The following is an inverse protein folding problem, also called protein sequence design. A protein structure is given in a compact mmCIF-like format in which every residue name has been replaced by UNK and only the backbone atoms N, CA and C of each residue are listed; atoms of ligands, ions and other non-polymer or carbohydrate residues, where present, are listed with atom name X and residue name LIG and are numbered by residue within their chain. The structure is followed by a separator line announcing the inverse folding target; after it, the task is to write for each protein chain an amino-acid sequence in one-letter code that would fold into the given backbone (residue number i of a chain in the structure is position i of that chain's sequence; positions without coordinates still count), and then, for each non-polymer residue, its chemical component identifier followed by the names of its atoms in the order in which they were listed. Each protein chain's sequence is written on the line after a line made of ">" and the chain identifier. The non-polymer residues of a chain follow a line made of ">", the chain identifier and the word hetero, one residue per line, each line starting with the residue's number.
data_IF_387483376384
#
_entry.id   IF_387483376384
#
_cell.length_a   1.000
_cell.length_b   1.000
_cell.length_c   1.000
_cell.angle_alpha   90.00
_cell.angle_beta   90.00
_cell.angle_gamma   90.00
#
_symmetry.space_group_name_H-M   'P 1'
#
loop_
_entity.id
_entity.type
_entity.pdbx_description
1 polymer ?
#
# COMPACT_ATOMS: atom_id res chain seq x y z
N UNK A 1 7.33 2.70 24.37
CA UNK A 1 6.96 3.17 23.28
C UNK A 1 5.33 2.50 23.04
N UNK A 2 4.10 3.05 23.03
CA UNK A 2 3.20 2.38 22.72
C UNK A 2 2.93 1.99 20.92
N UNK A 3 2.28 1.36 20.40
CA UNK A 3 2.19 1.20 18.57
C UNK A 3 0.51 1.68 18.69
N UNK A 4 0.42 2.69 17.98
CA UNK A 4 -0.84 3.20 17.74
C UNK A 4 -1.52 2.53 16.01
N UNK A 5 -0.51 2.55 15.21
CA UNK A 5 -0.81 2.20 14.29
C UNK A 5 0.17 1.11 13.58
N UNK A 6 -0.47 -0.52 14.12
CA UNK A 6 0.63 -1.22 13.61
C UNK A 6 0.36 -1.58 11.95
N UNK A 7 -0.29 -1.15 11.11
CA UNK A 7 -0.40 -1.19 9.64
C UNK A 7 0.17 -0.14 8.87
N UNK A 8 0.48 0.89 9.15
CA UNK A 8 1.05 2.08 8.85
C UNK A 8 2.35 1.82 9.00
N UNK A 9 3.14 1.64 7.69
CA UNK A 9 5.09 1.56 8.36
C UNK A 9 5.47 2.66 8.77
N UNK A 10 6.47 2.75 9.41
CA UNK A 10 6.88 3.70 10.00
C UNK A 10 7.44 4.70 9.02
N UNK A 11 7.68 4.24 7.81
CA UNK A 11 8.04 5.00 6.27
C UNK A 11 6.60 5.50 5.54
N UNK A 12 5.61 5.65 6.40
CA UNK A 12 4.51 5.90 5.61
C UNK A 12 3.75 4.99 4.73
N UNK A 13 4.47 4.18 4.09
CA UNK A 13 3.97 3.02 3.19
C UNK A 13 2.81 2.28 4.34
N UNK A 14 1.42 2.22 3.23
CA UNK A 14 0.63 1.16 3.99
C UNK A 14 0.58 -0.28 4.04
N UNK A 15 0.79 -1.06 4.99
CA UNK A 15 1.11 -2.37 4.72
C UNK A 15 -0.24 -3.19 4.65
N UNK A 16 -1.27 -2.67 4.79
CA UNK A 16 -2.82 -2.70 4.32
C UNK A 16 -2.95 -2.85 2.68
N UNK A 17 -1.87 -2.62 2.19
CA UNK A 17 -1.91 -1.92 0.77
C UNK A 17 -0.10 -2.96 0.05
N UNK A 18 0.41 -4.26 0.83
CA UNK A 18 1.37 -4.98 0.77
C UNK A 18 1.08 -6.19 0.10
N UNK A 19 1.87 -7.10 -0.67
CA UNK A 19 1.31 -8.00 -1.58
C UNK A 19 1.77 -9.26 -0.49
N UNK A 20 2.49 -8.53 0.58
CA UNK A 20 3.13 -9.75 1.87
C UNK A 20 2.37 -9.71 2.86
N UNK A 21 1.87 -8.76 2.88
CA UNK A 21 0.45 -8.75 3.79
C UNK A 21 -0.31 -9.34 3.79
N UNK A 22 -0.97 -9.71 2.44
CA UNK A 22 -2.13 -10.25 1.99
C UNK A 22 -1.58 -12.04 1.40
N UNK A 23 -0.04 -11.98 2.46
CA UNK A 23 0.30 -13.56 1.92
C UNK A 23 -0.54 -14.33 2.88
N UNK A 24 -0.83 -15.49 2.50
CA UNK A 24 -1.74 -16.97 3.11
C UNK A 24 -0.59 -18.08 3.62
N UNK A 25 -0.94 -17.94 5.32
CA UNK A 25 0.35 -18.75 5.85
C UNK A 25 1.33 -18.12 7.23
N UNK A 26 1.86 -18.93 7.69
CA UNK A 26 3.13 -18.64 8.09
C UNK A 26 3.71 -17.16 7.99
N UNK A 27 4.63 -16.88 6.44
CA UNK A 27 5.33 -16.13 6.27
C UNK A 27 4.37 -15.02 5.89
N UNK A 28 3.32 -14.81 6.03
CA UNK A 28 2.90 -13.20 6.81
C UNK A 28 3.38 -12.26 7.23
N UNK A 29 3.55 -11.18 6.34
CA UNK A 29 4.03 -10.08 7.05
C UNK A 29 3.16 -9.14 7.85
N UNK A 30 3.17 -9.24 9.14
CA UNK A 30 2.29 -8.42 9.34
C UNK A 30 2.88 -6.72 10.63
N UNK A 31 4.18 -6.33 9.68
CA UNK A 31 4.02 -4.57 9.15
C UNK A 31 5.65 -4.93 9.91
N UNK A 32 6.11 -3.19 9.79
CA UNK A 32 7.55 -3.04 9.86
C UNK A 32 7.71 -2.49 11.52
N UNK A 33 6.14 -2.49 12.05
CA UNK A 33 5.89 -2.77 13.68
C UNK A 33 6.29 -3.93 14.58
N UNK A 34 5.76 -4.85 13.54
CA UNK A 34 5.58 -6.20 14.65
C UNK A 34 6.99 -7.14 14.75
N UNK A 35 6.86 -7.28 15.95
CA UNK A 35 8.10 -8.24 16.41
C UNK A 35 8.82 -9.35 15.22
N UNK A 36 8.06 -9.92 14.61
CA UNK A 36 8.78 -10.68 13.10
C UNK A 36 9.52 -9.70 12.28
N UNK A 37 9.64 -8.40 11.76
CA UNK A 37 10.06 -7.61 11.15
C UNK A 37 10.92 -6.72 11.99
N UNK A 38 10.46 -6.43 13.10
CA UNK A 38 11.43 -5.25 14.12
C UNK A 38 13.29 -5.51 14.35
N UNK A 39 13.39 -6.85 13.62
CA UNK A 39 14.67 -7.52 13.31
C UNK A 39 15.06 -7.46 11.77
N UNK A 40 14.59 -6.82 11.18
CA UNK A 40 14.90 -7.35 9.48
C UNK A 40 15.97 -6.43 9.14
N UNK A 41 16.47 -5.36 9.68
CA UNK A 41 18.24 -4.22 9.70
C UNK A 41 17.62 -3.24 9.29
N UNK A 42 16.35 -2.70 9.13
CA UNK A 42 15.63 -1.70 8.23
C UNK A 42 16.21 -0.51 9.11
N UNK A 43 16.75 0.79 8.52
CA UNK A 43 17.42 1.91 9.30
C UNK A 43 16.38 2.41 10.39
N UNK A 44 14.89 2.85 9.89
CA UNK A 44 14.01 3.59 9.70
C UNK A 44 13.27 2.66 11.40
N UNK A 45 13.32 1.45 11.69
CA UNK A 45 13.22 0.63 12.62
C UNK A 45 13.84 0.91 13.87
N UNK A 46 15.21 0.81 13.55
CA UNK A 46 16.35 1.18 14.49
C UNK A 46 16.14 2.95 15.11
N UNK A 47 16.05 3.43 14.11
CA UNK A 47 16.04 4.96 14.72
C UNK A 47 14.48 5.81 15.67
N UNK A 48 13.65 5.30 14.46
CA UNK A 48 12.23 5.83 14.91
C UNK A 48 11.92 5.65 16.25
N UNK A 49 11.19 4.28 16.40
CA UNK A 49 10.48 3.34 17.35
C UNK A 49 11.82 3.17 18.46
N UNK A 50 12.59 2.83 18.06
CA UNK A 50 13.78 2.32 19.03
C UNK A 50 14.89 3.40 19.77
N UNK A 51 15.14 4.42 18.81
CA UNK A 51 16.17 5.34 19.25
C UNK A 51 15.27 6.62 19.60
N UNK A 52 14.41 7.26 18.93
CA UNK A 52 13.72 8.37 19.05
C UNK A 52 12.40 8.39 20.07
N UNK A 53 11.81 7.35 20.21
CA UNK A 53 10.75 6.92 20.93
C UNK A 53 9.48 7.45 20.12
N UNK A 54 9.05 7.45 18.97
CA UNK A 54 8.23 8.22 18.14
C UNK A 54 7.86 7.13 16.82
N UNK A 55 7.04 7.09 16.64
CA UNK A 55 6.16 5.80 16.15
C UNK A 55 6.04 6.20 14.40
N UNK A 56 6.50 7.32 13.53
CA UNK A 56 6.78 7.70 12.49
C UNK A 56 7.99 7.96 12.15
N UNK A 57 8.92 8.29 11.23
CA UNK A 57 9.79 9.40 11.01
C UNK A 57 8.93 10.77 10.81
N UNK A 58 8.26 10.48 10.53
CA UNK A 58 7.36 12.39 10.20
C UNK A 58 6.70 12.47 11.55
N UNK A 59 7.10 12.01 12.43
CA UNK A 59 6.50 11.95 13.87
C UNK A 59 8.14 12.68 14.80
N UNK A 60 9.03 12.93 13.88
CA UNK A 60 10.44 12.96 14.81
C UNK A 60 10.20 14.67 14.38
N UNK A 61 11.00 15.51 15.14
CA UNK A 61 11.03 16.63 15.24
C UNK A 61 12.41 17.00 14.07
N UNK A 62 13.04 16.18 13.64
CA UNK A 62 14.34 16.71 12.96
C UNK A 62 13.59 16.16 11.25
N UNK A 63 12.52 15.40 11.21
CA UNK A 63 11.93 14.58 9.97
C UNK A 63 12.23 15.95 8.82
N UNK A 64 12.31 16.71 8.79
CA UNK A 64 12.60 18.05 7.91
C UNK A 64 13.95 18.09 7.08
N UNK A 65 14.84 18.12 8.25
CA UNK A 65 16.32 18.31 7.32
C UNK A 65 17.56 16.42 7.74
N UNK A 66 16.56 15.56 7.76
CA UNK A 66 16.49 14.22 8.38
C UNK A 66 17.35 13.64 7.15
N UNK A 67 18.29 13.15 6.18
CA UNK A 67 18.99 13.25 5.26
C UNK A 67 18.33 11.41 5.10
N UNK A 68 18.32 10.93 5.59
CA UNK A 68 17.85 9.54 5.98
C UNK A 68 16.46 9.46 5.05
N UNK A 69 15.99 10.20 5.81
CA UNK A 69 14.34 10.54 5.43
C UNK A 69 14.19 10.79 4.13
N UNK A 70 14.58 11.97 3.77
CA UNK A 70 14.86 12.61 2.56
C UNK A 70 15.63 11.81 1.48
N UNK A 71 16.42 11.10 1.64
CA UNK A 71 16.93 10.03 0.72
C UNK A 71 15.97 9.03 0.35
N UNK A 72 15.22 7.78 1.23
CA UNK A 72 14.41 6.95 1.07
C UNK A 72 13.33 7.67 0.29
N UNK A 73 13.00 8.95 0.71
CA UNK A 73 11.92 9.92 -0.13
C UNK A 73 12.06 10.11 -1.65
N UNK A 74 13.40 10.96 -1.74
CA UNK A 74 13.35 10.80 -2.98
C UNK A 74 13.76 9.58 -3.80
N UNK A 75 14.38 8.42 -3.21
CA UNK A 75 14.37 7.35 -4.11
C UNK A 75 13.41 6.67 -4.51
N UNK A 76 12.28 6.55 -3.23
CA UNK A 76 10.25 6.41 -3.59
C UNK A 76 9.87 7.22 -4.61
N UNK A 77 10.23 7.97 -4.99
CA UNK A 77 9.78 8.71 -6.59
C UNK A 77 10.18 8.32 -7.76
N UNK A 78 11.09 7.71 -7.90
CA UNK A 78 11.69 6.86 -8.89
C UNK A 78 11.40 5.08 -9.50
N UNK A 79 12.08 5.06 -7.96
CA UNK A 79 12.05 2.92 -7.88
C UNK A 79 10.82 2.64 -6.56
N UNK A 80 10.60 1.38 -7.23
CA UNK A 80 9.78 0.62 -5.96
C UNK A 80 11.08 -0.50 -5.37
N UNK A 81 10.28 -0.84 -4.24
CA UNK A 81 10.91 -1.86 -3.64
C UNK A 81 9.76 -2.87 -3.83
N UNK A 82 10.27 -4.29 -2.89
CA UNK A 82 8.69 -5.38 -3.43
C UNK A 82 7.18 -4.23 -3.18
N UNK A 83 7.48 -3.27 -2.57
CA UNK A 83 5.39 -2.48 -2.85
C UNK A 83 5.78 -1.22 -3.36
N UNK A 84 4.53 -0.73 -3.41
CA UNK A 84 5.02 0.57 -4.93
C UNK A 84 4.91 1.76 -3.90
N UNK A 85 5.81 2.57 -4.12
CA UNK A 85 5.59 3.98 -3.50
C UNK A 85 5.03 5.22 -4.17
N UNK A 86 4.63 5.00 -4.90
CA UNK A 86 4.22 6.24 -6.10
C UNK A 86 3.04 6.83 -5.42
N UNK A 87 2.24 6.46 -4.23
CA UNK A 87 1.30 7.47 -3.19
C UNK A 87 2.05 8.05 -2.25
N UNK A 88 3.60 7.58 -1.61
CA UNK A 88 3.97 8.11 -0.34
C UNK A 88 4.22 9.30 0.23
N UNK A 89 4.52 10.13 -1.25
CA UNK A 89 4.74 11.59 -0.84
C UNK A 89 3.02 12.20 -0.55
N UNK A 90 2.07 11.74 -1.28
CA UNK A 90 0.88 12.38 -1.20
C UNK A 90 0.22 11.85 0.56
N UNK A 91 0.79 10.43 0.39
CA UNK A 91 -0.03 9.87 1.83
C UNK A 91 0.72 10.33 3.39
N UNK A 92 1.69 10.87 3.06
CA UNK A 92 2.65 12.13 4.13
C UNK A 92 2.47 13.03 4.37
N UNK A 93 1.93 14.09 3.00
CA UNK A 93 1.17 15.19 2.81
C UNK A 93 -0.39 15.15 3.68
N UNK A 94 -1.15 13.72 3.19
CA UNK A 94 -2.12 13.96 4.16
C UNK A 94 -2.16 13.57 5.18
N UNK A 95 -1.09 12.78 5.62
CA UNK A 95 -1.36 12.97 7.15
C UNK A 95 -0.71 13.87 8.03
N UNK A 96 -0.10 14.81 7.54
CA UNK A 96 0.44 15.70 7.67
C UNK A 96 -0.78 16.62 8.04
N UNK A 97 -1.64 16.91 7.47
CA UNK A 97 -2.58 17.55 6.93
C UNK A 97 -3.86 17.51 7.64
N UNK A 98 -4.20 16.04 8.27
CA UNK A 98 -5.33 15.36 8.55
C UNK A 98 -5.40 14.54 9.39
N UNK A 99 -3.95 14.16 9.94
CA UNK A 99 -3.40 13.26 11.28
C UNK A 99 -3.41 11.52 10.76
N UNK A 100 -2.96 10.83 10.92
CA UNK A 100 -2.85 9.17 10.81
C UNK A 100 -4.40 8.38 11.31
N UNK A 101 -4.99 9.17 12.16
CA UNK A 101 -6.10 8.69 12.17
C UNK A 101 -7.02 8.89 10.96
N UNK A 102 -7.18 9.73 10.00
CA UNK A 102 -7.59 9.88 8.98
C UNK A 102 -7.22 8.67 8.04
N UNK A 103 -6.15 9.21 7.74
CA UNK A 103 -4.98 8.17 6.91
C UNK A 103 -5.55 6.54 7.18
N UNK A 104 -5.58 6.04 8.15
CA UNK A 104 -5.95 4.52 9.04
C UNK A 104 -7.53 4.31 8.13
N UNK A 105 -8.48 5.07 8.42
CA UNK A 105 -9.56 5.18 8.21
C UNK A 105 -9.46 5.00 5.84
N UNK A 106 -8.86 5.35 5.88
CA UNK A 106 -8.21 5.57 4.43
C UNK A 106 -7.86 4.28 3.84
N UNK A 107 -7.08 4.23 4.63
CA UNK A 107 -6.27 2.66 4.23
C UNK A 107 -7.23 1.84 4.24
N UNK A 108 -7.83 1.07 5.36
CA UNK A 108 -9.16 0.83 5.52
C UNK A 108 -9.88 0.79 4.11
N UNK A 109 -10.50 1.32 3.96
CA UNK A 109 -11.54 1.54 2.58
C UNK A 109 -10.63 1.15 1.91
N UNK A 110 -9.33 1.20 1.03
CA UNK A 110 -9.04 0.66 0.17
C UNK A 110 -8.58 -0.47 0.32
N UNK A 111 -8.02 -1.60 1.83
CA UNK A 111 -7.54 -2.71 2.00
C UNK A 111 -8.96 -3.46 1.80
N UNK A 112 -10.13 -2.75 1.98
CA UNK A 112 -11.47 -3.63 1.35
C UNK A 112 -11.67 -3.62 0.14
N UNK A 113 -11.48 -2.99 -0.67
CA UNK A 113 -11.36 -3.26 -1.93
C UNK A 113 -10.77 -3.76 -2.69
N UNK A 114 -9.68 -3.94 -2.04
CA UNK A 114 -8.37 -4.99 -1.70
C UNK A 114 -8.31 -6.49 -1.72
N UNK A 115 -9.23 -6.59 -0.70
CA UNK A 115 -9.96 -7.83 -0.55
C UNK A 115 -10.76 -8.77 -1.83
N UNK A 116 -11.87 -7.80 -2.04
CA UNK A 116 -12.56 -7.84 -2.71
C UNK A 116 -12.18 -8.20 -4.15
N UNK A 117 -10.93 -7.34 -4.55
CA UNK A 117 -10.38 -8.28 -5.98
C UNK A 117 -9.72 -9.12 -5.49
N UNK A 118 -9.14 -9.55 -5.07
CA UNK A 118 -8.33 -10.91 -4.08
C UNK A 118 -9.25 -11.76 -4.06
N UNK A 119 -10.34 -12.02 -3.77
CA UNK A 119 -11.56 -12.68 -3.10
C UNK A 119 -11.98 -13.55 -4.65
N UNK A 120 -12.80 -12.29 -5.28
CA UNK A 120 -13.32 -12.45 -6.45
C UNK A 120 -12.57 -12.22 -7.79
N UNK A 121 -11.56 -12.05 -7.52
CA UNK A 121 -10.69 -12.05 -9.04
C UNK A 121 -9.12 -12.44 -8.99
N UNK A 122 -8.78 -13.06 -7.90
CA UNK A 122 -7.59 -13.61 -8.12
C UNK A 122 -7.21 -15.21 -8.72
N UNK A 123 -7.02 -15.18 -9.46
CA UNK A 123 -6.57 -16.54 -10.37
C UNK A 123 -5.06 -16.95 -10.15
N UNK A 124 -4.59 -16.53 -8.85
CA UNK A 124 -3.52 -17.02 -8.14
C UNK A 124 -2.09 -16.30 -8.38
N UNK A 125 -1.97 -15.11 -9.26
CA UNK A 125 -1.07 -14.60 -9.54
C UNK A 125 -1.09 -12.97 -9.74
N UNK A 126 -2.68 -12.43 -9.75
CA UNK A 126 -2.83 -11.08 -9.53
C UNK A 126 -2.38 -10.26 -8.19
N UNK A 127 -2.43 -10.67 -7.40
CA UNK A 127 -2.09 -9.81 -6.11
C UNK A 127 -1.32 -9.03 -5.88
N UNK A 128 -0.22 -9.01 -6.79
CA UNK A 128 0.81 -7.97 -6.79
C UNK A 128 0.12 -6.70 -7.41
N UNK A 129 -0.14 -7.34 -9.01
CA UNK A 129 -1.54 -5.59 -9.40
C UNK A 129 -1.96 -5.26 -9.07
N UNK A 130 -3.20 -6.40 -7.79
CA UNK A 130 -4.10 -5.28 -7.59
C UNK A 130 -3.74 -5.16 -6.20
N UNK A 131 -2.53 -4.88 -5.57
CA UNK A 131 -2.30 -4.19 -4.51
C UNK A 131 -1.53 -2.81 -5.09
N UNK A 132 -0.79 -2.80 -6.18
CA UNK A 132 -0.49 -2.01 -6.62
C UNK A 132 -1.18 -0.49 -7.35
N UNK A 133 -2.52 -1.47 -7.96
CA UNK A 133 -3.69 -0.96 -8.07
C UNK A 133 -4.39 0.16 -6.98
N UNK A 134 -4.86 -0.75 -5.92
CA UNK A 134 -5.44 -0.30 -4.52
C UNK A 134 -4.55 0.72 -3.76
N UNK A 135 -3.16 0.89 -4.32
CA UNK A 135 -2.06 2.07 -4.09
C UNK A 135 -2.56 3.27 -4.63
N UNK A 136 -2.93 3.31 -6.46
CA UNK A 136 -2.39 4.86 -6.58
C UNK A 136 -3.40 4.85 -7.61
N UNK A 137 -5.01 3.83 -7.29
CA UNK A 137 -6.08 4.30 -8.28
C UNK A 137 -6.63 5.36 -7.26
N UNK A 138 -7.84 6.19 -7.68
CA UNK A 138 -8.84 6.82 -6.83
C UNK A 138 -9.68 5.52 -6.07
N UNK A 139 -10.53 5.87 -4.90
CA UNK A 139 -11.53 4.89 -4.07
C UNK A 139 -12.60 4.94 -4.66
N UNK A 140 -12.76 5.59 -5.62
CA UNK A 140 -13.87 5.79 -6.74
C UNK A 140 -13.72 5.23 -8.03
N UNK A 141 -12.62 5.13 -7.97
CA UNK A 141 -12.13 4.00 -9.43
C UNK A 141 -12.33 2.94 -9.72
N UNK A 142 -11.75 2.50 -8.34
CA UNK A 142 -11.61 0.89 -7.73
C UNK A 142 -13.07 0.36 -7.41
N UNK A 143 -14.05 1.74 -6.84
CA UNK A 143 -15.44 1.02 -6.24
C UNK A 143 -16.05 0.32 -7.77
N UNK A 144 -16.13 1.68 -8.82
CA UNK A 144 -16.50 1.74 -10.36
C UNK A 144 -16.01 0.65 -11.09
N UNK A 145 -14.59 0.00 -10.63
CA UNK A 145 -13.91 -0.70 -11.25
C UNK A 145 -14.49 -2.01 -10.96
N UNK A 146 -14.37 -2.18 -9.58
CA UNK A 146 -15.45 -3.42 -9.24
C UNK A 146 -16.70 -4.16 -9.53
N UNK A 147 -17.52 -3.12 -9.40
CA UNK A 147 -18.93 -2.87 -9.67
C UNK A 147 -19.32 -3.02 -11.81
N UNK A 148 -18.31 -2.91 -12.45
CA UNK A 148 -18.29 -2.60 -13.63
C UNK A 148 -17.57 -4.34 -13.99
N UNK A 149 -16.68 -4.58 -13.31
CA UNK A 149 -16.08 -6.21 -13.72
C UNK A 149 -17.03 -7.51 -13.13
N UNK A 150 -17.55 -7.23 -12.12
CA UNK A 150 -18.75 -8.10 -11.15
C UNK A 150 -19.85 -8.08 -12.47
N UNK A 151 -20.44 -6.65 -12.52
CA UNK A 151 -21.42 -7.50 -13.99
C UNK A 151 -21.29 -7.88 -15.37
N UNK A 152 -19.85 -7.64 -15.47
CA UNK A 152 -19.29 -8.13 -17.01
C UNK A 152 -18.58 -9.25 -16.87
N UNK A 153 -18.32 -10.12 -15.77
CA UNK A 153 -17.53 -11.29 -15.92
C UNK A 153 -18.81 -12.17 -14.88
N UNK A 154 -20.33 -12.22 -14.86
CA UNK A 154 -21.23 -12.59 -14.05
C UNK A 154 -20.90 -14.35 -14.86
N UNK A 155 -21.23 -15.27 -14.66
CA UNK A 155 -21.01 -16.66 -14.89
C UNK A 155 -19.81 -16.98 -15.35
N UNK A 156 -18.72 -15.99 -15.34
CA UNK A 156 -17.52 -16.66 -15.86
C UNK A 156 -16.73 -17.22 -14.90
N UNK A 157 -15.58 -17.84 -15.39
CA UNK A 157 -14.83 -18.65 -14.51
C UNK A 157 -13.50 -17.85 -13.57
N UNK A 158 -12.95 -17.94 -12.62
CA UNK A 158 -11.88 -16.96 -11.92
C UNK A 158 -11.12 -16.51 -12.98
N UNK A 159 -10.56 -17.21 -13.87
CA UNK A 159 -9.40 -16.69 -15.00
C UNK A 159 -10.26 -15.23 -15.74
N UNK A 160 -11.33 -16.20 -16.46
CA UNK A 160 -11.76 -15.13 -17.52
C UNK A 160 -12.41 -13.34 -16.60
N UNK A 161 -12.45 -13.81 -15.25
CA UNK A 161 -13.05 -12.87 -14.04
C UNK A 161 -11.74 -11.45 -14.08
N UNK A 162 -10.92 -12.47 -13.78
CA UNK A 162 -9.43 -11.94 -13.49
C UNK A 162 -9.19 -10.94 -14.53
N UNK A 163 -9.13 -11.32 -16.34
CA UNK A 163 -9.04 -10.84 -17.48
C UNK A 163 -9.74 -9.51 -17.41
N UNK A 164 -11.19 -9.38 -17.13
CA UNK A 164 -12.34 -8.32 -17.21
C UNK A 164 -11.63 -7.27 -16.47
N UNK A 165 -11.20 -7.28 -15.14
CA UNK A 165 -10.92 -7.04 -13.99
C UNK A 165 -9.62 -5.96 -14.38
N UNK A 166 -8.67 -6.89 -14.67
CA UNK A 166 -7.38 -6.31 -15.32
C UNK A 166 -7.59 -5.27 -16.62
N UNK A 167 -8.83 -5.32 -17.72
CA UNK A 167 -8.37 -4.92 -18.37
C UNK A 167 -9.51 -3.72 -17.90
N UNK A 168 -10.21 -3.56 -17.14
CA UNK A 168 -11.12 -2.40 -16.72
C UNK A 168 -9.66 -1.55 -15.90
N UNK A 169 -9.17 -2.17 -14.90
CA UNK A 169 -7.62 -1.75 -14.37
C UNK A 169 -6.72 -0.60 -15.38
N UNK A 170 -6.18 -1.37 -15.86
CA UNK A 170 -5.46 -1.03 -17.16
C UNK A 170 -6.05 -0.20 -18.32
N UNK A 171 -7.39 0.31 -18.54
CA UNK A 171 -8.27 1.23 -19.19
C UNK A 171 -8.06 2.71 -18.12
N UNK A 172 -8.63 2.28 -17.20
CA UNK A 172 -8.46 3.85 -16.02
C UNK A 172 -7.04 4.30 -15.81
N UNK A 173 -6.29 3.49 -15.95
CA UNK A 173 -4.87 3.73 -15.39
C UNK A 173 -4.15 4.16 -17.03
N UNK A 174 -4.39 3.96 -18.11
CA UNK A 174 -4.08 4.35 -19.44
C UNK A 174 -4.95 6.28 -19.29
N UNK A 175 -6.11 5.80 -18.88
CA UNK A 175 -6.79 7.69 -18.99
C UNK A 175 -6.70 8.26 -18.16
N UNK A 176 -6.14 7.95 -16.76
CA UNK A 176 -5.75 8.61 -15.77
C UNK A 176 -4.10 8.87 -15.62
N UNK A 177 -2.78 8.44 -16.13
CA UNK A 177 -1.96 8.10 -16.27
C UNK A 177 -1.34 7.58 -15.00
N UNK A 178 -1.92 6.50 -14.58
CA UNK A 178 -1.44 5.57 -13.08
C UNK A 178 -0.33 4.68 -14.09
N UNK A 179 0.70 4.29 -13.25
CA UNK A 179 1.57 3.07 -13.39
C UNK A 179 0.85 2.17 -12.31
N UNK A 180 0.32 0.60 -13.56
CA UNK A 180 0.23 -0.67 -12.29
C UNK A 180 1.37 -0.82 -12.38
N UNK A 181 2.68 -0.74 -12.45
CA UNK A 181 3.97 -1.94 -11.83
C UNK A 181 4.63 -1.03 -10.99
N UNK A 182 5.33 -2.36 -10.53
CA UNK A 182 6.81 -1.50 -9.76
C UNK A 182 7.52 -1.03 -10.99
N UNK A 183 7.89 0.37 -10.11
CA UNK A 183 9.49 0.89 -10.79
C UNK A 183 10.52 0.52 -10.56
N UNK A 184 11.35 0.41 -10.98
CA UNK A 184 12.62 0.16 -10.96
C UNK A 184 13.62 1.16 -10.70
#
# INVERSE_FOLDING_TARGET
>A
MNIRYPEIAICGLSCRLCSHYHTEGTSRCGGCKTESRAGAGCPFITCAPKKKGVEFCWDCEEHETCEKWAKHRTAGKTSDSFKCYQSLEADIAFVQKNGAEEFEKLQKKREHLLKEMLEEFNEGRSKSSYCIAATVLAIAELEDALAAARKNSDGLEIKERSRVLHAILDEIARERNYHLKLRR
#
